data_IF_584114570566
#
_entry.id   IF_584114570566
#
_cell.length_a   1.000
_cell.length_b   1.000
_cell.length_c   1.000
_cell.angle_alpha   90.00
_cell.angle_beta   90.00
_cell.angle_gamma   90.00
#
_symmetry.space_group_name_H-M   'P 1'
#
loop_
_entity.id
_entity.type
_entity.pdbx_description
1 polymer ?
#
# COMPACT_ATOMS: atom_id res chain seq x y z
N UNK A 1 -56.75 -23.89 22.50
CA UNK A 1 -56.45 -22.86 21.40
C UNK A 1 -54.62 -22.51 21.57
N UNK A 2 -54.19 -23.21 20.61
CA UNK A 2 -52.77 -23.28 20.59
C UNK A 2 -52.35 -21.95 19.51
N UNK A 3 -51.63 -21.10 19.75
CA UNK A 3 -50.92 -20.02 19.19
C UNK A 3 -49.77 -20.57 18.70
N UNK A 4 -49.65 -20.67 16.62
CA UNK A 4 -48.57 -20.61 16.48
C UNK A 4 -47.74 -19.76 15.82
N UNK A 5 -46.65 -19.82 16.33
CA UNK A 5 -45.50 -18.57 16.21
C UNK A 5 -45.07 -18.95 14.61
N UNK A 6 -45.35 -17.82 13.97
CA UNK A 6 -44.66 -17.59 12.48
C UNK A 6 -42.91 -17.24 12.81
N UNK A 7 -42.16 -17.75 13.00
CA UNK A 7 -40.74 -17.33 12.87
C UNK A 7 -40.50 -16.93 11.25
N UNK A 8 -40.68 -15.96 11.11
CA UNK A 8 -40.44 -15.51 9.44
C UNK A 8 -38.84 -15.43 9.80
N UNK A 9 -37.85 -15.58 8.67
CA UNK A 9 -37.01 -15.68 8.12
C UNK A 9 -36.52 -14.25 8.10
N UNK A 10 -35.98 -13.66 9.11
CA UNK A 10 -35.34 -12.12 8.57
C UNK A 10 -33.71 -12.57 8.30
N UNK A 11 -33.79 -12.80 7.11
CA UNK A 11 -32.28 -12.52 6.45
C UNK A 11 -31.62 -11.22 6.55
N UNK A 12 -30.90 -10.86 7.24
CA UNK A 12 -29.81 -10.04 7.48
C UNK A 12 -29.48 -9.19 6.66
N UNK A 13 -29.95 -8.47 6.11
CA UNK A 13 -29.42 -7.52 4.98
C UNK A 13 -28.46 -7.30 5.37
N UNK A 14 -27.50 -6.61 6.18
CA UNK A 14 -26.33 -6.45 6.86
C UNK A 14 -25.03 -7.51 6.34
N UNK A 15 -25.80 -8.60 7.13
CA UNK A 15 -25.04 -9.68 6.42
C UNK A 15 -24.80 -10.13 4.98
N UNK A 16 -26.32 -9.71 4.41
CA UNK A 16 -25.92 -9.78 2.50
C UNK A 16 -25.27 -8.87 2.32
N UNK A 17 -25.14 -7.26 2.95
CA UNK A 17 -24.42 -6.38 2.32
C UNK A 17 -22.68 -6.79 2.43
N UNK A 18 -22.11 -7.04 3.68
CA UNK A 18 -20.72 -7.83 4.35
C UNK A 18 -20.85 -8.84 3.48
N UNK A 19 -21.17 -9.70 2.77
CA UNK A 19 -20.93 -11.09 1.77
C UNK A 19 -20.86 -10.04 0.66
N UNK A 20 -21.87 -8.98 0.37
CA UNK A 20 -21.74 -8.68 -0.78
C UNK A 20 -21.00 -7.87 -1.07
N UNK A 21 -20.06 -7.10 -0.24
CA UNK A 21 -18.55 -5.81 -0.35
C UNK A 21 -17.77 -7.19 0.01
N UNK A 22 -17.36 -8.09 0.83
CA UNK A 22 -16.65 -9.33 0.48
C UNK A 22 -16.46 -9.87 -0.94
N UNK A 23 -17.93 -10.49 -1.45
CA UNK A 23 -18.05 -10.88 -2.53
C UNK A 23 -17.58 -9.62 -4.32
N UNK A 24 -17.55 -8.08 -3.76
CA UNK A 24 -17.30 -7.52 -4.89
C UNK A 24 -15.88 -7.25 -5.05
N UNK A 25 -15.23 -7.63 -3.65
CA UNK A 25 -13.78 -7.84 -3.83
C UNK A 25 -13.13 -9.37 -4.55
N UNK A 26 -14.03 -10.07 -4.31
CA UNK A 26 -14.17 -11.40 -4.49
C UNK A 26 -14.59 -11.33 -6.15
N UNK A 27 -15.23 -10.69 -6.66
CA UNK A 27 -15.71 -10.34 -7.86
C UNK A 27 -14.47 -10.06 -9.28
N UNK A 28 -14.06 -9.01 -8.48
CA UNK A 28 -12.57 -8.32 -8.95
C UNK A 28 -11.54 -9.98 -9.30
N UNK A 29 -11.56 -10.73 -8.42
CA UNK A 29 -10.94 -11.64 -8.43
C UNK A 29 -11.55 -13.39 -8.95
N UNK A 30 -13.01 -13.16 -8.80
CA UNK A 30 -13.71 -14.14 -9.63
C UNK A 30 -13.54 -13.96 -11.05
N UNK A 31 -13.68 -12.88 -11.82
CA UNK A 31 -13.67 -12.67 -13.19
C UNK A 31 -11.87 -13.09 -13.69
N UNK A 32 -10.72 -13.36 -12.42
CA UNK A 32 -9.86 -14.19 -12.79
C UNK A 32 -9.27 -15.59 -12.52
N UNK A 33 -10.98 -15.66 -11.67
CA UNK A 33 -10.99 -17.25 -11.40
C UNK A 33 -11.82 -18.16 -12.50
N UNK A 34 -12.28 -17.05 -13.59
CA UNK A 34 -12.97 -18.05 -14.44
C UNK A 34 -12.34 -18.17 -15.77
N UNK A 35 -10.92 -17.75 -15.91
CA UNK A 35 -10.26 -18.14 -17.19
C UNK A 35 -9.99 -19.69 -16.70
N UNK A 36 -10.22 -20.56 -17.08
CA UNK A 36 -9.66 -21.97 -17.49
C UNK A 36 -8.53 -22.83 -17.01
N UNK A 37 -9.36 -23.73 -16.43
CA UNK A 37 -9.23 -24.97 -15.89
C UNK A 37 -7.77 -25.93 -16.64
N UNK A 38 -7.25 -24.81 -17.90
CA UNK A 38 -5.87 -25.08 -17.85
C UNK A 38 -4.75 -24.41 -17.48
N UNK A 39 -4.49 -25.62 -16.36
CA UNK A 39 -2.85 -24.84 -15.70
C UNK A 39 -1.87 -23.63 -15.95
N UNK A 40 -2.84 -22.84 -14.76
CA UNK A 40 -3.02 -21.51 -14.29
C UNK A 40 -1.10 -21.33 -13.65
N UNK A 41 -0.64 -21.44 -15.15
CA UNK A 41 0.88 -20.43 -14.81
C UNK A 41 0.56 -19.02 -14.01
N UNK A 42 1.02 -19.14 -12.68
CA UNK A 42 0.63 -18.32 -11.39
C UNK A 42 0.95 -16.62 -12.31
N UNK A 43 -0.64 -16.46 -12.31
CA UNK A 43 -0.85 -14.93 -12.62
C UNK A 43 -0.04 -14.45 -11.54
N UNK A 44 1.12 -13.82 -11.94
CA UNK A 44 1.98 -13.18 -10.20
C UNK A 44 1.17 -11.17 -9.84
N UNK A 45 0.08 -11.66 -9.52
CA UNK A 45 -0.33 -10.13 -9.29
C UNK A 45 0.19 -9.42 -7.97
N UNK A 46 1.15 -9.75 -7.92
CA UNK A 46 2.45 -9.41 -6.93
C UNK A 46 2.86 -7.52 -8.50
N UNK A 47 2.94 -8.04 -9.31
CA UNK A 47 3.80 -6.64 -10.33
C UNK A 47 2.69 -6.41 -11.18
N UNK A 48 1.26 -6.64 -11.07
CA UNK A 48 0.30 -6.15 -12.19
C UNK A 48 0.27 -4.91 -12.76
N UNK A 49 0.55 -3.73 -11.53
CA UNK A 49 0.72 -2.33 -12.41
C UNK A 49 2.20 -2.31 -12.85
N UNK A 50 3.25 -2.49 -12.37
CA UNK A 50 4.66 -2.76 -12.45
C UNK A 50 4.97 -3.83 -14.25
N UNK A 51 3.72 -4.29 -14.80
CA UNK A 51 4.38 -5.26 -15.56
C UNK A 51 3.74 -3.91 -17.12
N UNK A 52 2.56 -3.39 -16.38
CA UNK A 52 2.24 -2.37 -17.10
C UNK A 52 3.15 -1.04 -17.43
N UNK A 53 4.01 -0.77 -16.63
CA UNK A 53 4.92 0.32 -16.73
C UNK A 53 6.67 0.00 -17.91
N UNK A 54 6.56 1.27 -18.59
CA UNK A 54 7.54 1.29 -19.69
C UNK A 54 8.92 1.04 -18.88
N UNK A 55 10.33 0.92 -19.75
CA UNK A 55 11.35 0.50 -19.07
C UNK A 55 11.93 1.52 -18.30
N UNK A 56 11.86 3.32 -18.48
CA UNK A 56 12.64 4.14 -17.67
C UNK A 56 11.28 4.21 -16.37
N UNK A 57 10.00 3.96 -16.32
CA UNK A 57 9.01 3.42 -15.07
C UNK A 57 9.44 2.21 -14.50
N UNK A 58 9.91 1.35 -14.83
CA UNK A 58 10.12 0.37 -14.15
C UNK A 58 11.11 0.83 -12.81
N UNK A 59 12.13 1.61 -14.05
CA UNK A 59 13.47 1.50 -13.35
C UNK A 59 13.35 2.36 -12.31
N UNK A 60 12.69 4.05 -12.25
CA UNK A 60 12.17 4.93 -10.96
C UNK A 60 11.37 3.93 -9.92
N UNK A 61 10.54 2.34 -10.27
CA UNK A 61 10.05 1.90 -9.69
C UNK A 61 10.80 0.65 -8.82
N UNK A 62 11.52 0.29 -9.45
CA UNK A 62 13.06 -0.12 -8.61
C UNK A 62 13.74 0.52 -8.21
N UNK A 63 14.52 1.52 -8.41
CA UNK A 63 14.85 2.95 -7.07
C UNK A 63 13.97 2.81 -6.06
N UNK A 64 13.04 3.16 -6.09
CA UNK A 64 11.84 3.57 -4.97
C UNK A 64 11.61 2.49 -4.11
N UNK A 65 11.89 0.94 -4.43
CA UNK A 65 11.45 0.25 -4.05
C UNK A 65 12.87 -0.98 -3.40
N UNK A 66 13.51 -0.30 -3.78
CA UNK A 66 15.22 -0.51 -3.10
C UNK A 66 15.92 0.72 -1.73
N UNK A 67 14.70 2.18 -1.83
CA UNK A 67 15.08 3.26 -0.38
C UNK A 67 15.00 2.38 0.58
N UNK A 68 15.90 2.70 1.50
CA UNK A 68 15.40 3.03 2.62
C UNK A 68 15.22 3.91 3.96
N UNK A 69 14.79 4.17 4.87
CA UNK A 69 14.67 4.87 5.35
C UNK A 69 15.54 6.02 6.35
N UNK A 70 17.08 5.60 6.20
CA UNK A 70 18.50 5.96 6.39
C UNK A 70 18.70 6.82 5.04
N UNK A 71 18.41 6.31 3.99
CA UNK A 71 18.73 6.82 2.05
C UNK A 71 17.52 6.66 1.25
N UNK A 72 16.69 8.17 1.86
CA UNK A 72 15.09 7.65 1.03
C UNK A 72 15.77 9.04 -0.35
N UNK A 73 17.19 8.21 -0.98
CA UNK A 73 17.23 9.24 -2.42
C UNK A 73 17.69 8.24 -3.28
N UNK A 74 17.43 8.69 -4.79
CA UNK A 74 18.24 7.78 -5.91
C UNK A 74 18.32 8.66 -7.15
N UNK A 75 19.27 8.19 -7.51
CA UNK A 75 20.23 9.02 -9.36
C UNK A 75 19.09 8.57 -10.12
N UNK A 76 18.72 9.29 -11.38
CA UNK A 76 18.36 8.62 -12.32
C UNK A 76 19.22 9.54 -13.63
N UNK A 77 20.03 8.45 -14.06
CA UNK A 77 20.46 9.12 -15.25
C UNK A 77 20.12 9.30 -16.50
N UNK A 78 19.96 10.24 -16.87
CA UNK A 78 19.36 10.70 -18.01
C UNK A 78 20.04 10.76 -19.54
N UNK A 79 19.63 11.01 -20.59
CA UNK A 79 20.22 10.89 -21.63
C UNK A 79 20.96 12.30 -21.62
N UNK A 80 22.50 12.51 -22.82
CA UNK A 80 23.92 13.58 -22.42
C UNK A 80 22.68 14.31 -23.13
N UNK A 81 21.50 14.13 -23.92
CA UNK A 81 20.89 15.22 -25.24
C UNK A 81 20.16 16.33 -24.47
N UNK A 82 20.02 15.96 -23.09
CA UNK A 82 19.44 17.18 -22.09
C UNK A 82 20.35 17.84 -21.46
N UNK A 83 21.50 18.03 -21.47
CA UNK A 83 22.88 18.58 -21.50
C UNK A 83 22.46 20.26 -21.88
N UNK A 84 22.55 21.01 -21.42
CA UNK A 84 22.09 22.77 -22.81
C UNK A 84 20.44 22.63 -22.62
N UNK A 85 19.45 21.96 -22.26
CA UNK A 85 18.31 21.74 -22.62
C UNK A 85 17.16 22.92 -21.14
N UNK A 86 16.73 23.39 -21.32
CA UNK A 86 15.88 24.61 -20.33
C UNK A 86 15.40 23.23 -19.22
N UNK A 87 15.78 23.92 -18.02
CA UNK A 87 15.39 22.95 -16.90
C UNK A 87 14.02 22.82 -16.66
N UNK A 88 12.92 23.02 -17.39
CA UNK A 88 11.75 23.55 -17.40
C UNK A 88 11.17 22.02 -18.32
N UNK A 89 11.42 22.02 -19.53
CA UNK A 89 11.73 20.97 -20.76
C UNK A 89 12.03 19.74 -20.55
N UNK A 90 12.98 19.56 -18.85
CA UNK A 90 13.89 18.24 -18.72
C UNK A 90 12.87 17.96 -17.31
N UNK A 91 12.52 18.96 -15.99
CA UNK A 91 12.93 18.44 -14.84
C UNK A 91 11.18 18.36 -14.76
N UNK A 92 10.40 19.30 -15.28
CA UNK A 92 8.93 19.20 -15.52
C UNK A 92 8.46 17.84 -15.32
N UNK A 93 8.59 17.30 -16.68
CA UNK A 93 7.74 15.98 -17.41
C UNK A 93 8.80 15.18 -16.19
N UNK A 94 10.11 15.21 -16.05
CA UNK A 94 10.28 14.00 -15.21
C UNK A 94 9.37 13.92 -13.89
N UNK A 95 9.66 15.14 -13.05
CA UNK A 95 8.28 15.03 -12.22
C UNK A 95 7.06 14.01 -12.33
N UNK A 96 6.20 14.54 -13.75
CA UNK A 96 5.23 14.13 -13.96
C UNK A 96 5.48 12.94 -13.86
N UNK A 97 6.67 11.94 -14.56
CA UNK A 97 6.70 10.62 -14.60
C UNK A 97 7.32 10.42 -13.06
N UNK A 98 7.92 10.62 -11.95
CA UNK A 98 8.17 10.43 -11.06
C UNK A 98 7.17 10.46 -10.04
N UNK A 99 5.99 11.57 -10.14
CA UNK A 99 4.93 11.05 -9.45
C UNK A 99 3.48 10.31 -10.05
N UNK A 100 3.47 9.97 -11.09
CA UNK A 100 2.85 9.29 -11.76
C UNK A 100 3.28 7.70 -11.62
N UNK A 101 4.55 6.87 -11.37
CA UNK A 101 5.37 5.44 -11.16
C UNK A 101 5.16 5.80 -9.68
N UNK A 102 5.15 6.70 -8.55
CA UNK A 102 5.24 6.49 -7.25
C UNK A 102 3.68 6.66 -6.26
N UNK A 103 2.74 7.15 -7.20
CA UNK A 103 1.23 6.98 -7.20
C UNK A 103 0.87 5.66 -7.37
N UNK A 104 1.19 4.83 -8.21
CA UNK A 104 1.42 3.27 -8.12
C UNK A 104 2.06 2.40 -7.57
N UNK A 105 3.28 2.85 -7.02
CA UNK A 105 4.01 2.05 -5.82
C UNK A 105 3.15 2.16 -4.50
N UNK A 106 2.86 3.37 -4.46
CA UNK A 106 2.22 3.78 -3.03
C UNK A 106 1.43 2.46 -2.99
N UNK A 107 0.32 1.86 -3.75
CA UNK A 107 -0.83 1.38 -4.14
C UNK A 107 -0.30 -0.20 -3.94
N UNK A 108 1.17 -0.46 -4.54
CA UNK A 108 1.98 -1.83 -4.66
C UNK A 108 2.46 -2.48 -3.62
N UNK A 109 3.52 -1.31 -3.34
CA UNK A 109 4.52 -1.27 -1.76
C UNK A 109 3.84 -0.87 -0.44
N UNK A 110 3.06 -1.18 0.10
CA UNK A 110 2.30 -0.67 1.55
C UNK A 110 3.39 -0.37 2.67
N UNK A 111 4.38 -1.59 2.26
CA UNK A 111 5.89 -1.20 3.17
C UNK A 111 6.33 0.09 3.18
N UNK A 112 6.05 0.56 2.76
CA UNK A 112 7.42 1.99 2.06
C UNK A 112 5.98 3.11 2.51
N UNK A 113 5.36 2.76 3.25
CA UNK A 113 4.49 3.46 3.90
C UNK A 113 5.00 4.99 4.69
N UNK A 114 6.54 4.85 5.13
CA UNK A 114 7.53 5.79 5.57
C UNK A 114 7.57 6.93 4.41
N UNK A 115 7.67 6.97 2.87
CA UNK A 115 8.10 7.87 2.35
C UNK A 115 7.03 9.07 1.79
N UNK A 116 7.38 10.20 1.60
CA UNK A 116 6.06 11.22 2.14
C UNK A 116 5.78 11.20 0.58
N UNK A 117 4.70 11.70 0.41
CA UNK A 117 4.08 11.57 -1.39
C UNK A 117 4.24 12.97 -1.82
N UNK A 118 5.48 14.04 -1.10
CA UNK A 118 6.24 15.05 -1.80
C UNK A 118 7.52 14.65 -2.09
N UNK A 119 8.61 14.91 -2.90
CA UNK A 119 9.94 14.63 -3.41
C UNK A 119 10.70 15.91 -4.19
N UNK A 120 11.72 15.87 -3.81
CA UNK A 120 12.67 17.20 -4.83
C UNK A 120 13.56 16.61 -5.77
N UNK A 121 13.65 17.41 -6.80
CA UNK A 121 14.66 16.66 -7.57
C UNK A 121 15.71 17.92 -7.55
N UNK A 122 17.46 17.38 -7.69
CA UNK A 122 18.37 17.79 -7.25
C UNK A 122 19.14 17.65 -8.34
N UNK A 123 19.71 18.62 -8.88
CA UNK A 123 20.23 18.67 -10.24
C UNK A 123 21.64 19.83 -10.50
N UNK A 124 22.18 19.33 -11.16
CA UNK A 124 23.49 20.65 -11.65
C UNK A 124 22.96 21.56 -12.85
N UNK A 125 22.99 22.82 -12.69
CA UNK A 125 22.60 24.00 -13.77
C UNK A 125 23.29 24.74 -14.01
N UNK A 126 23.55 25.61 -15.00
CA UNK A 126 24.19 26.41 -15.76
C UNK A 126 23.16 27.37 -15.78
N UNK A 127 23.14 28.50 -15.71
CA UNK A 127 22.19 29.48 -15.99
C UNK A 127 20.41 28.86 -15.91
N UNK A 128 19.56 28.91 -16.69
CA UNK A 128 18.74 28.26 -17.13
C UNK A 128 18.45 27.02 -17.39
N UNK A 129 19.71 26.30 -17.51
CA UNK A 129 19.61 24.70 -18.50
C UNK A 129 20.95 23.92 -17.78
N UNK A 130 20.12 22.61 -17.63
CA UNK A 130 20.84 21.51 -17.48
C UNK A 130 22.32 21.24 -17.92
N UNK A 131 23.03 20.78 -16.84
CA UNK A 131 24.74 21.06 -16.67
C UNK A 131 25.07 19.96 -16.76
N UNK A 132 24.13 18.81 -16.19
CA UNK A 132 24.82 16.92 -16.10
C UNK A 132 23.75 16.51 -16.39
N UNK A 133 23.68 15.14 -16.63
CA UNK A 133 22.96 14.17 -17.10
C UNK A 133 22.52 13.43 -15.87
N UNK A 134 23.00 13.49 -14.50
CA UNK A 134 22.49 12.78 -13.91
C UNK A 134 22.02 13.42 -12.75
N UNK A 135 20.83 13.41 -12.13
CA UNK A 135 19.71 13.81 -11.17
C UNK A 135 19.57 13.23 -10.31
N UNK A 136 19.20 13.81 -8.73
CA UNK A 136 18.68 13.06 -7.64
C UNK A 136 17.58 13.17 -7.20
N UNK A 137 16.96 12.74 -7.24
CA UNK A 137 15.42 12.46 -6.46
C UNK A 137 15.21 11.99 -4.88
N UNK A 138 15.05 12.93 -4.41
CA UNK A 138 14.95 13.32 -2.64
C UNK A 138 13.43 12.61 -2.11
N UNK A 139 13.09 11.88 -1.79
CA UNK A 139 11.78 11.83 -0.56
C UNK A 139 12.06 11.74 0.70
N UNK A 140 11.19 13.09 1.15
CA UNK A 140 11.29 13.25 2.70
C UNK A 140 10.45 11.86 3.72
N UNK A 141 10.96 12.05 4.43
CA UNK A 141 10.84 10.50 5.17
C UNK A 141 9.05 11.24 6.26
N UNK A 142 8.06 10.23 6.30
CA UNK A 142 7.14 10.90 7.04
C UNK A 142 7.18 10.38 8.89
N UNK A 143 7.31 12.13 9.08
CA UNK A 143 7.64 12.09 10.54
C UNK A 143 6.60 12.02 11.52
N UNK A 144 5.04 12.98 11.01
CA UNK A 144 4.47 12.97 11.89
C UNK A 144 3.11 11.96 11.93
N UNK A 145 3.04 10.64 11.58
CA UNK A 145 2.57 9.80 12.27
C UNK A 145 2.95 8.32 12.72
N UNK A 146 4.29 8.63 12.22
CA UNK A 146 5.31 7.57 12.78
C UNK A 146 6.53 7.23 13.01
N UNK A 147 6.48 9.01 14.03
CA UNK A 147 7.54 9.65 14.75
C UNK A 147 8.30 10.49 14.18
N UNK A 148 9.09 11.27 15.30
CA UNK A 148 9.61 12.60 15.39
C UNK A 148 10.91 12.99 14.46
N UNK A 149 11.40 11.32 14.77
CA UNK A 149 13.12 11.12 13.82
C UNK A 149 12.87 9.65 13.34
N UNK A 150 14.06 10.00 12.10
CA UNK A 150 14.25 9.05 11.22
C UNK A 150 13.96 7.52 11.91
N UNK A 151 14.66 7.49 13.64
CA UNK A 151 15.18 6.71 14.16
C UNK A 151 13.80 6.10 14.92
N UNK A 152 13.11 6.96 15.32
CA UNK A 152 11.52 6.76 15.77
C UNK A 152 10.61 6.42 14.99
N UNK A 153 10.91 6.35 13.68
CA UNK A 153 10.12 6.37 12.53
C UNK A 153 10.35 4.20 12.01
N UNK A 154 11.89 4.49 11.84
CA UNK A 154 12.53 3.19 12.11
C UNK A 154 11.98 2.13 13.17
N UNK A 155 11.91 2.85 14.51
CA UNK A 155 11.36 1.45 15.47
C UNK A 155 10.35 1.16 15.46
N UNK A 156 8.98 2.24 15.06
CA UNK A 156 7.61 2.18 14.52
C UNK A 156 7.49 1.10 13.85
N UNK A 157 7.91 1.35 12.32
CA UNK A 157 8.24 -0.03 11.68
C UNK A 157 8.78 -1.34 11.99
N UNK A 158 9.80 -1.45 12.99
CA UNK A 158 10.31 -2.55 13.27
C UNK A 158 9.06 -3.11 14.84
N UNK A 159 8.49 -2.40 15.12
CA UNK A 159 7.02 -3.00 15.97
C UNK A 159 6.08 -3.64 15.34
N UNK A 160 5.68 -2.25 14.03
CA UNK A 160 5.03 -3.06 13.03
C UNK A 160 4.90 -4.68 12.27
N UNK A 161 6.47 -4.15 11.90
CA UNK A 161 7.44 -5.71 11.53
C UNK A 161 6.80 -6.85 12.04
N UNK A 162 7.34 -6.66 13.74
CA UNK A 162 7.14 -7.97 14.67
C UNK A 162 5.78 -8.37 15.44
N UNK A 163 4.83 -7.38 15.36
CA UNK A 163 3.82 -7.90 15.32
C UNK A 163 3.27 -8.70 14.20
N UNK A 164 3.38 -8.37 12.57
CA UNK A 164 3.04 -8.93 11.14
C UNK A 164 3.34 -10.64 11.65
N UNK A 165 4.54 -11.06 11.88
CA UNK A 165 5.63 -12.07 12.03
C UNK A 165 5.03 -12.57 13.30
N UNK A 166 4.54 -12.11 13.99
CA UNK A 166 3.58 -13.05 15.27
C UNK A 166 2.72 -13.75 14.76
N UNK A 167 1.82 -13.09 13.32
CA UNK A 167 0.70 -14.00 12.81
C UNK A 167 0.93 -15.35 12.20
N UNK A 168 -0.04 -16.50 12.54
CA UNK A 168 0.21 -18.03 11.68
C UNK A 168 -0.21 -17.48 10.54
N UNK A 169 0.35 -17.87 9.63
CA UNK A 169 -0.36 -17.66 7.86
C UNK A 169 -0.14 -19.03 7.42
N UNK A 170 -1.54 -19.70 6.94
CA UNK A 170 -1.20 -20.93 5.75
C UNK A 170 -0.51 -21.02 4.50
N UNK A 171 0.10 -21.39 4.54
CA UNK A 171 0.63 -21.21 3.08
C UNK A 171 0.32 -22.13 1.80
N UNK A 172 -0.50 -23.31 2.56
CA UNK A 172 -0.63 -24.38 1.34
C UNK A 172 -1.74 -24.23 0.24
N UNK A 173 -2.13 -22.90 0.45
CA UNK A 173 -3.30 -22.46 -0.91
C UNK A 173 -3.15 -21.17 -0.62
N UNK A 174 -3.65 -20.24 -2.04
CA UNK A 174 -3.81 -18.87 -1.86
C UNK A 174 -4.99 -18.42 -1.03
N UNK A 175 -5.67 -19.21 -1.13
CA UNK A 175 -7.30 -19.43 -0.35
C UNK A 175 -6.59 -19.29 1.17
N UNK A 176 -5.99 -20.30 1.31
CA UNK A 176 -5.40 -20.38 2.99
C UNK A 176 -4.73 -19.07 3.59
N UNK A 177 -3.75 -19.14 2.39
CA UNK A 177 -3.13 -17.42 2.91
C UNK A 177 -3.92 -16.43 3.18
N UNK A 178 -4.94 -16.16 2.26
CA UNK A 178 -5.85 -14.57 2.11
C UNK A 178 -6.68 -14.93 3.69
N UNK A 179 -7.40 -16.20 3.89
CA UNK A 179 -8.23 -16.38 5.01
C UNK A 179 -7.57 -16.34 6.31
N UNK A 180 -5.97 -16.97 6.15
CA UNK A 180 -5.32 -16.73 7.71
C UNK A 180 -4.57 -15.23 8.10
N UNK A 181 -4.86 -14.79 6.58
CA UNK A 181 -4.46 -12.95 6.87
C UNK A 181 -6.04 -12.35 7.33
N UNK A 182 -6.84 -12.97 6.82
CA UNK A 182 -8.14 -12.14 7.37
C UNK A 182 -8.45 -12.17 8.99
N UNK A 183 -8.30 -13.51 8.90
CA UNK A 183 -8.58 -13.82 10.41
C UNK A 183 -7.55 -13.50 11.58
N UNK A 184 -6.42 -13.22 10.95
CA UNK A 184 -5.26 -12.61 12.05
C UNK A 184 -5.66 -11.29 12.29
N UNK A 185 -6.10 -10.31 11.34
CA UNK A 185 -6.63 -8.47 11.13
C UNK A 185 -8.05 -8.90 12.01
N UNK A 186 -9.16 -9.64 11.81
CA UNK A 186 -10.67 -9.87 12.41
C UNK A 186 -10.35 -9.70 13.73
N UNK A 187 -9.41 -10.98 14.04
CA UNK A 187 -9.13 -10.87 15.69
C UNK A 187 -8.41 -9.18 16.55
N UNK A 188 -7.52 -8.92 15.81
CA UNK A 188 -7.29 -7.71 15.46
C UNK A 188 -7.74 -5.77 15.94
N UNK A 189 -8.46 -6.05 14.97
CA UNK A 189 -8.77 -5.12 14.41
C UNK A 189 -10.47 -4.78 14.74
N UNK A 190 -10.55 -3.32 15.19
CA UNK A 190 -12.15 -3.07 15.35
C UNK A 190 -12.49 -1.87 14.37
N UNK A 191 -13.79 -2.39 13.79
CA UNK A 191 -14.17 -0.89 12.64
C UNK A 191 -14.89 0.04 13.64
N UNK A 192 -14.60 1.05 13.17
CA UNK A 192 -14.96 2.52 13.47
C UNK A 192 -16.07 2.37 13.18
N UNK A 193 -17.33 2.60 13.43
CA UNK A 193 -18.60 2.55 13.45
C UNK A 193 -19.79 4.20 13.21
N UNK A 194 -18.96 5.05 14.61
CA UNK A 194 -20.05 5.97 14.51
C UNK A 194 -19.65 7.56 13.72
N UNK A 195 -20.16 8.10 13.59
CA UNK A 195 -20.21 8.85 12.74
C UNK A 195 -20.61 10.22 13.92
N UNK A 196 -19.92 11.34 13.22
CA UNK A 196 -19.52 11.95 11.73
C UNK A 196 -17.97 11.23 12.35
N UNK A 197 -17.37 10.58 11.12
CA UNK A 197 -16.36 9.67 11.19
C UNK A 197 -14.96 10.88 11.38
N UNK A 198 -13.51 10.70 11.98
CA UNK A 198 -13.14 11.31 12.55
C UNK A 198 -12.42 11.50 11.06
N UNK A 199 -12.21 12.81 10.75
CA UNK A 199 -11.22 13.60 9.46
C UNK A 199 -9.56 12.91 10.07
N UNK A 200 -9.10 13.00 9.01
CA UNK A 200 -7.45 12.83 8.83
C UNK A 200 -7.29 11.16 8.74
N UNK A 201 -5.67 10.97 8.63
CA UNK A 201 -5.18 9.56 8.86
C UNK A 201 -4.89 8.66 9.97
N UNK A 202 -5.95 9.35 11.04
CA UNK A 202 -5.88 8.58 12.47
C UNK A 202 -6.48 7.19 12.42
N UNK A 203 -7.64 7.15 11.82
CA UNK A 203 -8.30 6.03 11.18
C UNK A 203 -8.07 4.69 9.97
N UNK A 204 -7.14 5.15 9.25
CA UNK A 204 -6.81 5.32 8.09
C UNK A 204 -5.71 4.79 7.66
N UNK A 205 -4.70 4.29 8.38
CA UNK A 205 -3.14 4.56 8.13
C UNK A 205 -2.64 3.00 8.79
N UNK A 206 -1.64 2.60 8.33
CA UNK A 206 -1.25 0.87 9.19
C UNK A 206 -0.36 1.17 10.54
N UNK A 207 -0.35 2.41 10.98
CA UNK A 207 0.00 2.58 12.07
C UNK A 207 -0.54 2.46 13.20
N UNK A 208 -1.96 3.05 13.32
CA UNK A 208 -3.02 3.00 13.98
C UNK A 208 -3.72 1.15 13.51
N UNK A 209 -3.60 0.61 12.57
CA UNK A 209 -3.71 -1.02 12.62
C UNK A 209 -3.15 -1.86 13.55
N UNK A 210 -2.00 -1.38 13.72
CA UNK A 210 -0.89 -2.31 14.52
C UNK A 210 -0.62 -1.68 15.62
N UNK A 211 -0.40 -0.42 15.99
CA UNK A 211 0.03 -0.11 17.25
C UNK A 211 -0.77 0.70 18.10
N UNK A 212 -2.29 0.96 17.20
CA UNK A 212 -3.14 1.22 18.01
C UNK A 212 -2.92 3.22 18.46
N UNK A 213 -3.46 4.05 17.28
CA UNK A 213 -3.27 5.31 17.51
C UNK A 213 -3.53 6.18 18.79
N UNK A 214 -3.94 5.60 19.74
CA UNK A 214 -4.41 6.14 20.70
C UNK A 214 -4.86 5.57 22.26
N UNK A 215 -5.61 4.18 21.84
CA UNK A 215 -5.69 3.02 22.87
C UNK A 215 -5.06 1.84 22.55
N UNK A 216 -3.95 1.41 22.93
CA UNK A 216 -3.04 -0.21 22.94
C UNK A 216 -4.45 -0.82 22.74
N UNK A 217 -5.37 -0.61 23.30
CA UNK A 217 -6.51 -2.15 23.81
C UNK A 217 -7.42 -2.57 22.41
N UNK A 218 -7.67 -1.40 21.62
CA UNK A 218 -8.10 -1.52 19.93
C UNK A 218 -7.40 -0.81 19.01
N UNK A 219 -7.09 -1.62 18.33
CA UNK A 219 -6.77 -0.56 16.90
C UNK A 219 -8.08 -0.81 15.80
N UNK A 220 -8.60 0.55 16.47
CA UNK A 220 -10.00 0.94 15.55
C UNK A 220 -9.77 1.38 14.26
N UNK A 221 -10.03 0.88 13.36
CA UNK A 221 -10.26 1.58 11.29
C UNK A 221 -11.49 1.20 10.74
N UNK A 222 -11.34 2.35 9.72
CA UNK A 222 -12.22 2.30 9.22
C UNK A 222 -11.62 1.63 7.59
N UNK A 223 -12.31 0.89 6.64
CA UNK A 223 -12.44 0.33 5.80
C UNK A 223 -10.68 0.54 5.05
N UNK A 224 -10.58 1.86 4.87
CA UNK A 224 -9.07 2.36 4.12
C UNK A 224 -7.84 1.76 5.41
N UNK A 225 -8.20 1.70 6.76
CA UNK A 225 -6.96 1.40 7.96
C UNK A 225 -6.58 -0.30 7.77
N UNK A 226 -8.41 -0.47 7.32
CA UNK A 226 -8.64 -2.36 7.62
C UNK A 226 -7.24 -2.83 5.68
N UNK A 227 -8.18 -2.30 5.08
CA UNK A 227 -7.35 -2.74 3.42
C UNK A 227 -5.81 -2.34 3.82
N UNK A 228 -4.91 -1.05 4.23
CA UNK A 228 -3.86 -1.33 4.18
C UNK A 228 -3.10 -2.18 5.23
N UNK A 229 -3.79 -2.78 6.25
CA UNK A 229 -3.22 -3.57 7.30
C UNK A 229 -2.93 -4.47 6.76
N UNK A 230 -4.37 -5.63 5.97
CA UNK A 230 -4.51 -6.42 4.95
C UNK A 230 -3.47 -6.82 3.99
N UNK A 231 -2.97 -5.72 3.37
CA UNK A 231 -2.22 -5.45 1.95
C UNK A 231 -0.60 -5.77 2.69
N UNK A 232 -0.73 -4.93 3.72
CA UNK A 232 1.11 -4.65 4.35
C UNK A 232 0.92 -6.62 4.73
N UNK A 233 0.25 -7.24 5.59
CA UNK A 233 0.38 -8.50 6.12
C UNK A 233 0.84 -9.60 4.36
N UNK A 234 0.15 -9.25 3.69
CA UNK A 234 0.11 -10.10 2.39
C UNK A 234 1.55 -9.59 1.55
N UNK A 235 1.75 -8.72 1.66
CA UNK A 235 3.08 -8.41 0.82
C UNK A 235 4.31 -8.71 2.04
N UNK A 236 4.51 -8.98 3.36
CA UNK A 236 5.39 -9.46 4.51
C UNK A 236 5.74 -10.69 4.15
N UNK A 237 4.59 -11.59 3.72
CA UNK A 237 4.33 -13.10 3.27
C UNK A 237 4.75 -13.31 1.92
N UNK A 238 4.64 -12.51 1.07
CA UNK A 238 4.80 -12.43 0.27
C UNK A 238 3.35 -12.76 -1.06
N UNK A 239 2.63 -13.26 -0.12
CA UNK A 239 1.34 -13.47 -0.56
C UNK A 239 0.44 -12.82 -2.09
N UNK A 240 0.15 -12.63 -3.51
CA UNK A 240 -0.51 -12.47 -4.35
C UNK A 240 -1.77 -11.97 -3.74
N UNK A 241 -2.34 -10.47 -3.65
CA UNK A 241 -3.91 -10.21 -3.51
C UNK A 241 -4.09 -8.88 -4.28
#
# INVERSE_FOLDING_TARGET
MARFSNSRWSIDVTKLLLVLVALIALVSTVTVLQSDNSSADDVDCKTFYYDHLNDKQKEIYDKLNAMTIENATFDIVLDDSVIGQPITSVIEPLKDEINNVYLLFRQEQLYHYWIDGTFNISYSYSGDKIASSTVSVIFPTVITTYGSTTAEVNTTINSIKSIIDGFTIETSSRYGAVNSVYNALYDRLTYYKSEPRPGGMGLRNIATAFLGATYPEQSEVVCEGYAKAFKAVCDYYGIPV
#
